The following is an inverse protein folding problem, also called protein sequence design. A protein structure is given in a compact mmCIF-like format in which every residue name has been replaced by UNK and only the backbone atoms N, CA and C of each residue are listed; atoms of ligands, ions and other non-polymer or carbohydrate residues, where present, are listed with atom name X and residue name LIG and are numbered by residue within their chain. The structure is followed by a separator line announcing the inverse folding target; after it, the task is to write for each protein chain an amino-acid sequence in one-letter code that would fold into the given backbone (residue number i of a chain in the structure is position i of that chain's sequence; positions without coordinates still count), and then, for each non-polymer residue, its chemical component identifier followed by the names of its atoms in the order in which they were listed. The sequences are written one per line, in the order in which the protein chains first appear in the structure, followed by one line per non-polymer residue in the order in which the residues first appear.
data_IF_108640912943
#
_entry.id   IF_108640912943
#
_cell.length_a   1.000
_cell.length_b   1.000
_cell.length_c   1.000
_cell.angle_alpha   90.00
_cell.angle_beta   90.00
_cell.angle_gamma   90.00
#
_symmetry.space_group_name_H-M   'P 1'
#
loop_
_entity.id
_entity.type
_entity.pdbx_description
1 polymer ?
#
# COMPACT_ATOMS: atom_id res chain seq x y z
N UNK A 1 11.38 2.12 -38.90
CA UNK A 1 12.25 3.65 -37.80
C UNK A 1 11.54 4.38 -37.42
N UNK A 2 10.78 4.59 -36.31
CA UNK A 2 10.23 5.78 -36.07
C UNK A 2 10.74 7.04 -35.73
N UNK A 3 9.84 8.02 -36.39
CA UNK A 3 11.11 9.67 -36.80
C UNK A 3 10.14 10.25 -35.66
N UNK A 4 10.25 9.72 -34.14
CA UNK A 4 9.52 10.78 -33.32
C UNK A 4 11.20 11.88 -32.55
N UNK A 5 10.79 12.98 -32.46
CA UNK A 5 11.93 14.30 -31.95
C UNK A 5 11.92 13.73 -30.44
N UNK A 6 12.60 13.52 -29.58
CA UNK A 6 13.21 13.26 -28.36
C UNK A 6 14.13 14.43 -27.91
N UNK A 7 13.28 15.08 -27.02
CA UNK A 7 14.67 16.18 -26.35
C UNK A 7 15.30 15.83 -25.22
N UNK A 8 16.52 15.68 -26.21
CA UNK A 8 17.92 15.63 -24.98
C UNK A 8 18.29 16.29 -24.12
N UNK A 9 18.31 16.51 -23.19
CA UNK A 9 18.37 17.05 -22.18
C UNK A 9 19.58 17.07 -21.39
N UNK A 10 20.72 18.11 -21.16
CA UNK A 10 21.95 18.00 -20.58
C UNK A 10 22.11 17.70 -19.42
N UNK A 11 21.58 16.99 -18.09
CA UNK A 11 21.23 17.18 -16.71
C UNK A 11 22.87 16.93 -15.66
N UNK A 12 23.99 16.77 -16.28
CA UNK A 12 25.49 16.28 -15.42
C UNK A 12 25.84 17.82 -15.15
N UNK A 13 25.39 18.14 -13.41
CA UNK A 13 26.63 18.80 -13.24
C UNK A 13 25.60 19.77 -12.46
N UNK A 14 24.31 19.53 -12.44
CA UNK A 14 23.55 20.34 -11.94
C UNK A 14 22.22 19.44 -11.41
N UNK A 15 22.38 19.67 -9.71
CA UNK A 15 21.59 18.76 -8.81
C UNK A 15 20.57 18.60 -8.86
N UNK A 16 19.99 20.10 -8.71
CA UNK A 16 18.37 20.11 -9.23
C UNK A 16 17.91 20.05 -9.90
N UNK A 17 18.13 19.60 -11.87
CA UNK A 17 18.44 19.26 -12.25
C UNK A 17 17.45 17.78 -12.54
N UNK A 18 19.05 16.90 -12.28
CA UNK A 18 18.56 15.62 -11.62
C UNK A 18 17.61 14.99 -10.76
N UNK A 19 17.38 15.68 -9.68
CA UNK A 19 16.52 15.89 -8.80
C UNK A 19 14.88 15.83 -9.23
N UNK A 20 15.03 16.98 -10.38
CA UNK A 20 13.38 17.11 -10.87
C UNK A 20 13.23 15.87 -12.37
N UNK A 21 14.08 15.60 -12.70
CA UNK A 21 14.16 14.02 -13.70
C UNK A 21 13.86 12.96 -12.74
N UNK A 22 14.10 12.96 -11.89
CA UNK A 22 13.91 11.78 -11.08
C UNK A 22 12.60 11.67 -10.37
N UNK A 23 12.11 13.12 -9.57
CA UNK A 23 10.88 13.09 -8.90
C UNK A 23 9.71 12.87 -9.64
N UNK A 24 9.52 13.35 -10.87
CA UNK A 24 7.99 13.09 -11.05
C UNK A 24 7.77 11.96 -11.99
N UNK A 25 8.99 10.76 -12.51
CA UNK A 25 8.25 9.77 -12.96
C UNK A 25 8.02 8.56 -11.61
N UNK A 26 8.80 9.12 -10.69
CA UNK A 26 8.72 8.83 -9.68
C UNK A 26 7.03 9.05 -8.63
N UNK A 27 6.90 10.35 -8.55
CA UNK A 27 6.23 10.79 -7.91
C UNK A 27 4.65 10.40 -8.32
N UNK A 28 4.10 8.74 -8.48
CA UNK A 28 3.51 7.78 -8.33
C UNK A 28 2.41 8.61 -8.67
N UNK A 29 1.44 8.00 -9.33
CA UNK A 29 -0.21 8.98 -8.72
C UNK A 29 -0.83 7.91 -8.20
N UNK A 30 -0.62 9.47 -7.33
CA UNK A 30 -1.56 9.48 -5.96
C UNK A 30 -3.16 9.79 -6.05
N UNK A 31 -3.77 8.50 -6.35
CA UNK A 31 -5.14 8.40 -6.65
C UNK A 31 -5.58 7.81 -5.67
N UNK A 32 -6.62 8.26 -4.84
CA UNK A 32 -7.36 7.60 -4.14
C UNK A 32 -8.88 7.55 -4.17
N UNK A 33 -9.74 6.88 -4.46
CA UNK A 33 -11.30 6.89 -5.07
C UNK A 33 -11.91 6.57 -4.08
N UNK A 34 -12.90 7.11 -2.57
CA UNK A 34 -13.95 6.58 -2.44
C UNK A 34 -15.05 7.47 -2.61
N UNK A 35 -16.24 6.46 -3.47
CA UNK A 35 -17.19 7.08 -3.79
C UNK A 35 -18.43 5.97 -2.93
N UNK A 36 -19.38 6.74 -2.41
CA UNK A 36 -20.74 6.41 -2.12
C UNK A 36 -21.89 7.04 -2.29
N UNK A 37 -22.41 6.28 -3.47
CA UNK A 37 -24.18 6.68 -3.59
C UNK A 37 -25.03 5.87 -3.34
N UNK A 38 -26.22 6.24 -3.41
CA UNK A 38 -27.77 5.72 -2.80
C UNK A 38 -28.32 5.64 -3.80
N UNK A 39 -28.26 5.58 -5.09
CA UNK A 39 -29.38 5.38 -6.02
C UNK A 39 -29.39 4.02 -7.39
N UNK A 40 -28.25 3.86 -6.87
CA UNK A 40 -27.99 2.21 -7.84
C UNK A 40 -28.13 2.78 -9.32
N UNK A 41 -28.06 3.66 -10.16
CA UNK A 41 -27.73 3.91 -11.29
C UNK A 41 -26.15 4.26 -11.14
N UNK A 42 -25.27 2.82 -12.25
CA UNK A 42 -23.99 3.28 -12.25
C UNK A 42 -23.43 3.37 -13.90
N UNK A 43 -23.59 4.71 -14.31
CA UNK A 43 -22.85 5.19 -15.79
C UNK A 43 -21.80 5.07 -15.58
N UNK A 44 -20.45 4.40 -15.52
CA UNK A 44 -19.33 4.28 -15.76
C UNK A 44 -19.00 4.26 -17.29
N UNK A 45 -18.31 5.02 -17.67
CA UNK A 45 -17.52 4.69 -18.90
C UNK A 45 -16.03 4.34 -18.47
N UNK A 46 -16.27 3.05 -18.71
CA UNK A 46 -14.83 2.14 -18.16
C UNK A 46 -14.05 2.57 -18.85
N UNK A 47 -13.80 2.15 -20.21
CA UNK A 47 -12.82 3.12 -21.25
C UNK A 47 -12.28 4.48 -20.73
N UNK A 48 -12.83 5.54 -20.99
CA UNK A 48 -12.00 6.85 -20.20
C UNK A 48 -11.45 6.73 -18.93
N UNK A 49 -12.12 6.01 -17.74
CA UNK A 49 -11.48 5.50 -16.52
C UNK A 49 -10.36 4.97 -16.25
N UNK A 50 -10.15 3.77 -17.68
CA UNK A 50 -9.09 3.40 -17.34
C UNK A 50 -7.56 4.17 -18.05
N UNK A 51 -7.81 4.62 -19.43
CA UNK A 51 -7.89 6.07 -19.90
C UNK A 51 -6.39 7.23 -18.95
N UNK A 52 -7.97 7.51 -18.16
CA UNK A 52 -6.91 8.33 -16.83
C UNK A 52 -5.66 7.81 -16.22
N UNK A 53 -5.62 6.88 -15.55
CA UNK A 53 -5.71 5.80 -14.79
C UNK A 53 -3.94 6.20 -14.95
N UNK A 54 -3.48 5.32 -16.16
CA UNK A 54 -1.85 5.19 -16.89
C UNK A 54 -1.62 6.50 -17.14
N UNK A 55 -0.90 7.24 -17.46
CA UNK A 55 -0.23 8.51 -17.27
C UNK A 55 1.25 7.82 -17.44
N UNK A 56 1.95 7.27 -18.32
CA UNK A 56 2.66 6.57 -17.41
C UNK A 56 4.10 7.19 -18.72
N UNK A 57 5.20 7.66 -17.74
CA UNK A 57 6.25 8.24 -18.74
C UNK A 57 6.82 7.01 -20.09
N UNK A 58 6.98 7.81 -21.55
CA UNK A 58 7.68 6.51 -22.66
C UNK A 58 8.67 6.26 -22.01
N UNK A 59 9.51 6.50 -20.94
CA UNK A 59 10.68 5.32 -20.75
C UNK A 59 9.91 4.22 -19.73
N UNK A 60 9.14 4.65 -18.74
CA UNK A 60 8.40 3.73 -17.84
C UNK A 60 7.65 2.80 -18.92
N UNK A 61 6.75 3.34 -19.58
CA UNK A 61 6.23 1.98 -20.63
C UNK A 61 7.69 1.41 -21.85
N UNK A 62 8.50 1.65 -22.20
CA UNK A 62 9.33 0.61 -22.89
C UNK A 62 10.42 -0.15 -21.95
N UNK A 63 10.24 0.44 -20.52
CA UNK A 63 11.17 -0.70 -19.42
C UNK A 63 9.98 -1.63 -19.58
N UNK A 64 8.84 -1.04 -18.94
CA UNK A 64 7.86 -1.97 -18.50
C UNK A 64 7.60 -3.41 -20.28
N UNK A 65 7.66 -2.74 -21.66
CA UNK A 65 7.08 -3.92 -22.69
C UNK A 65 8.55 -4.36 -22.78
N UNK A 66 9.91 -3.86 -22.58
CA UNK A 66 11.14 -4.78 -22.73
C UNK A 66 11.41 -5.73 -21.27
N UNK A 67 10.69 -5.30 -20.54
CA UNK A 67 10.47 -6.29 -18.76
C UNK A 67 12.03 -6.12 -18.21
N UNK A 68 12.25 -4.87 -18.48
CA UNK A 68 13.62 -4.00 -17.72
C UNK A 68 13.17 -4.07 -16.45
N UNK A 69 14.32 -4.55 -15.38
CA UNK A 69 14.21 -4.25 -13.51
C UNK A 69 14.49 -2.14 -13.87
N UNK A 70 13.34 -1.71 -13.51
CA UNK A 70 13.07 -0.03 -13.10
C UNK A 70 14.05 0.09 -12.41
N UNK A 71 14.00 -0.47 -10.84
CA UNK A 71 14.79 0.41 -10.08
C UNK A 71 15.54 -1.62 -9.45
N UNK A 72 16.61 -1.48 -8.68
CA UNK A 72 16.68 -2.37 -7.57
C UNK A 72 16.68 -2.11 -6.77
N UNK A 73 15.87 -2.23 -5.83
CA UNK A 73 15.51 -1.96 -4.33
C UNK A 73 16.00 -2.86 -3.40
N UNK A 74 16.98 -2.69 -2.96
CA UNK A 74 17.77 -3.27 -2.08
C UNK A 74 17.44 -3.86 -0.75
N UNK A 75 15.89 -3.30 -0.44
CA UNK A 75 15.05 -3.90 0.59
C UNK A 75 13.61 -3.88 0.02
N UNK A 76 12.93 -4.68 0.67
CA UNK A 76 11.62 -4.65 0.24
C UNK A 76 10.64 -3.90 1.62
N UNK A 77 10.07 -2.86 0.63
CA UNK A 77 9.02 -1.78 1.51
C UNK A 77 8.00 -2.16 2.10
N UNK A 78 7.90 -2.62 3.33
CA UNK A 78 6.75 -3.74 4.27
C UNK A 78 5.52 -2.35 5.05
N UNK A 79 4.39 -2.06 4.10
CA UNK A 79 3.75 -1.34 5.02
C UNK A 79 3.53 -1.95 6.41
N UNK A 80 3.56 -1.02 7.37
CA UNK A 80 3.03 -1.30 8.93
C UNK A 80 1.83 -0.97 8.80
N UNK A 81 0.46 -1.35 9.13
CA UNK A 81 -0.49 -1.01 9.45
C UNK A 81 -0.20 -0.30 10.90
N UNK A 82 -0.37 1.20 10.38
CA UNK A 82 -0.12 1.56 11.59
C UNK A 82 -1.34 2.48 11.79
N UNK A 83 -2.32 2.57 13.23
CA UNK A 83 -3.63 3.46 12.83
C UNK A 83 -3.65 3.77 14.64
N UNK A 84 -5.00 3.94 15.05
CA UNK A 84 -5.51 4.43 16.04
C UNK A 84 -6.57 3.08 16.61
N UNK A 85 -6.17 3.13 17.57
CA UNK A 85 -7.27 1.65 18.48
C UNK A 85 -8.51 1.79 17.85
N UNK A 86 -9.48 0.98 17.26
CA UNK A 86 -10.34 0.81 16.73
C UNK A 86 -10.65 1.81 15.84
N UNK A 87 -9.58 2.70 14.92
CA UNK A 87 -9.42 2.92 13.79
C UNK A 87 -8.72 2.11 13.12
N UNK A 88 -9.17 0.74 12.29
CA UNK A 88 -8.29 0.10 12.04
C UNK A 88 -9.01 -0.88 10.61
N UNK A 89 -8.61 -0.69 9.56
CA UNK A 89 -8.82 -0.87 8.05
C UNK A 89 -9.62 -2.51 8.30
N UNK A 90 -11.09 -2.56 8.12
CA UNK A 90 -11.90 -3.80 7.59
C UNK A 90 -12.06 -3.80 6.83
N UNK A 91 -11.59 -4.98 6.17
CA UNK A 91 -11.85 -5.23 4.40
C UNK A 91 -13.52 -6.18 4.66
N UNK A 92 -14.44 -5.91 4.10
CA UNK A 92 -15.92 -6.43 3.80
C UNK A 92 -15.93 -7.73 2.68
N UNK A 93 -16.24 -8.59 2.69
CA UNK A 93 -16.10 -9.48 1.29
C UNK A 93 -17.45 -10.67 1.47
N UNK A 94 -17.88 -10.96 1.03
CA UNK A 94 -19.68 -11.70 0.77
C UNK A 94 -19.64 -12.86 1.49
N UNK A 95 -18.25 -13.50 1.88
CA UNK A 95 -18.31 -14.33 3.11
C UNK A 95 -17.73 -13.79 4.88
N UNK A 96 -17.31 -12.51 5.02
CA UNK A 96 -17.32 -12.66 6.30
C UNK A 96 -18.13 -11.03 6.41
N UNK A 97 -18.45 -10.23 5.55
CA UNK A 97 -19.58 -9.12 5.93
C UNK A 97 -20.55 -9.58 7.39
N UNK A 98 -21.14 -10.83 7.27
CA UNK A 98 -21.91 -11.16 8.56
C UNK A 98 -21.33 -10.98 9.67
N UNK A 99 -20.40 -11.61 9.62
CA UNK A 99 -19.39 -12.03 10.83
C UNK A 99 -18.67 -10.30 11.53
N UNK A 100 -18.22 -9.70 9.96
CA UNK A 100 -17.44 -8.44 11.18
C UNK A 100 -18.82 -7.68 10.87
N UNK A 101 -20.10 -7.36 10.53
CA UNK A 101 -21.14 -6.62 11.40
C UNK A 101 -21.51 -7.15 12.99
N UNK A 102 -21.53 -8.17 13.52
CA UNK A 102 -21.72 -8.65 14.44
C UNK A 102 -20.45 -8.28 15.24
N UNK A 103 -19.19 -8.61 14.95
CA UNK A 103 -18.14 -8.08 15.51
C UNK A 103 -18.11 -5.99 15.75
N UNK A 104 -18.28 -5.46 14.86
CA UNK A 104 -18.91 -3.82 15.19
C UNK A 104 -19.48 -3.77 16.19
N UNK A 105 -20.64 -4.66 16.10
CA UNK A 105 -22.30 -4.32 16.87
C UNK A 105 -21.62 -4.64 18.33
N UNK A 106 -21.11 -5.75 18.42
CA UNK A 106 -20.57 -6.02 19.65
C UNK A 106 -19.12 -5.84 20.50
N UNK A 107 -19.01 -4.61 19.81
CA UNK A 107 -17.65 -3.67 20.02
C UNK A 107 -16.31 -5.00 19.88
N UNK A 108 -16.29 -6.02 19.37
CA UNK A 108 -15.50 -7.03 19.50
C UNK A 108 -15.08 -6.69 18.19
N UNK A 109 -14.47 -5.71 17.58
CA UNK A 109 -13.03 -5.67 16.29
C UNK A 109 -12.36 -6.68 16.29
N UNK A 110 -12.22 -7.26 15.51
CA UNK A 110 -11.20 -8.51 15.04
C UNK A 110 -9.44 -7.68 15.00
N UNK A 111 -8.78 -8.22 15.64
CA UNK A 111 -7.67 -7.93 16.13
C UNK A 111 -6.33 -7.36 14.80
N UNK A 112 -5.80 -6.09 14.62
CA UNK A 112 -4.77 -6.41 13.91
C UNK A 112 -3.71 -6.80 14.30
N UNK A 113 -2.79 -6.57 13.63
CA UNK A 113 -0.86 -6.69 13.51
C UNK A 113 -0.68 -5.95 15.20
N UNK A 114 -0.72 -4.96 14.89
CA UNK A 114 -0.62 -3.69 15.76
C UNK A 114 -1.64 -3.74 17.21
N UNK A 115 -2.56 -4.12 17.06
CA UNK A 115 -3.47 -4.28 18.34
C UNK A 115 -3.61 -5.48 19.12
N UNK A 116 -2.94 -6.25 18.42
CA UNK A 116 -2.67 -7.49 19.15
C UNK A 116 -0.95 -7.73 19.73
N UNK A 117 0.13 -6.57 18.91
CA UNK A 117 1.00 -6.18 19.36
C UNK A 117 1.28 -5.89 21.19
N UNK A 118 0.50 -4.13 21.43
CA UNK A 118 0.12 -3.62 22.14
C UNK A 118 -0.59 -4.66 23.26
N UNK A 119 -1.35 -5.30 23.22
CA UNK A 119 -2.15 -6.72 24.12
C UNK A 119 -0.64 -7.32 24.46
N UNK A 120 -0.43 -7.96 23.70
CA UNK A 120 1.06 -8.63 23.84
C UNK A 120 2.06 -8.08 25.03
N UNK A 121 2.42 -6.95 24.61
CA UNK A 121 3.92 -5.81 25.79
C UNK A 121 2.99 -5.93 26.73
N UNK A 122 1.30 -6.09 27.09
CA UNK A 122 0.65 -5.88 28.49
C UNK A 122 0.70 -7.24 29.18
N UNK A 123 0.95 -8.10 28.34
CA UNK A 123 1.34 -9.70 28.77
C UNK A 123 2.50 -10.15 28.92
N UNK A 124 3.23 -9.64 28.24
CA UNK A 124 4.39 -10.68 28.40
C UNK A 124 5.61 -9.34 28.46
N UNK A 125 6.63 -9.53 29.34
CA UNK A 125 7.59 -8.34 29.47
C UNK A 125 8.49 -8.22 28.55
N UNK A 126 8.57 -9.20 27.98
CA UNK A 126 9.78 -9.59 27.08
C UNK A 126 9.84 -9.09 25.53
N UNK A 127 8.42 -9.03 25.64
CA UNK A 127 8.06 -7.77 23.88
C UNK A 127 8.04 -6.27 23.82
N UNK A 128 8.00 -5.89 25.54
CA UNK A 128 8.12 -4.60 25.54
C UNK A 128 9.48 -4.03 25.06
N UNK A 129 10.46 -4.92 24.88
CA UNK A 129 11.72 -4.48 24.27
C UNK A 129 11.96 -4.19 23.14
N UNK A 130 10.99 -4.93 21.88
CA UNK A 130 10.83 -5.15 21.00
C UNK A 130 10.07 -4.24 20.15
N UNK A 131 10.64 -3.72 19.02
CA UNK A 131 10.02 -2.62 18.66
C UNK A 131 9.15 -3.33 17.87
N UNK A 132 7.69 -2.67 17.02
CA UNK A 132 6.52 -3.31 16.39
C UNK A 132 7.35 -4.37 15.03
N UNK A 133 8.24 -2.99 14.21
CA UNK A 133 8.77 -3.27 13.30
C UNK A 133 9.70 -4.62 12.98
N UNK A 134 9.99 -4.97 14.28
CA UNK A 134 11.11 -6.02 14.52
C UNK A 134 10.12 -7.26 15.07
N UNK A 135 9.08 -7.29 15.34
CA UNK A 135 8.05 -8.35 15.96
C UNK A 135 8.50 -9.47 14.47
N UNK A 136 8.42 -9.44 13.11
CA UNK A 136 8.28 -10.16 12.40
C UNK A 136 9.87 -11.18 12.58
N UNK A 137 11.02 -10.51 13.35
CA UNK A 137 12.05 -11.62 13.38
C UNK A 137 11.79 -12.58 14.36
N UNK A 138 10.97 -13.01 15.43
CA UNK A 138 11.25 -13.54 17.02
C UNK A 138 9.57 -13.98 16.82
N UNK A 139 8.28 -13.56 16.39
CA UNK A 139 7.07 -13.47 16.61
C UNK A 139 6.32 -13.59 15.20
N UNK A 140 5.60 -14.91 14.78
CA UNK A 140 4.79 -14.69 13.57
C UNK A 140 3.27 -14.14 13.84
N UNK A 141 2.57 -13.36 13.14
CA UNK A 141 1.41 -13.03 13.19
C UNK A 141 0.31 -14.04 12.41
N UNK A 142 -0.50 -14.55 13.26
CA UNK A 142 -2.16 -15.46 12.94
C UNK A 142 -3.34 -14.91 13.15
N UNK A 143 -3.79 -14.80 12.56
CA UNK A 143 -5.31 -13.84 12.25
C UNK A 143 -6.15 -15.03 13.39
N UNK A 144 -5.88 -16.34 13.80
CA UNK A 144 -6.55 -17.04 14.15
C UNK A 144 -5.64 -17.04 15.92
N UNK A 145 -4.64 -17.15 16.06
CA UNK A 145 -3.43 -17.32 17.50
C UNK A 145 -3.05 -15.82 17.71
N UNK A 146 -3.01 -14.94 16.71
CA UNK A 146 -1.97 -13.64 16.76
C UNK A 146 -1.38 -13.90 17.33
N UNK A 147 -0.11 -13.46 18.15
CA UNK A 147 1.36 -13.82 17.91
C UNK A 147 1.51 -14.68 18.87
N UNK A 148 2.18 -15.74 18.28
CA UNK A 148 3.09 -17.10 18.53
C UNK A 148 4.19 -17.18 18.27
N UNK A 149 5.04 -17.11 19.26
CA UNK A 149 7.10 -17.50 18.88
C UNK A 149 6.67 -18.14 17.74
N UNK A 150 7.62 -18.06 17.26
CA UNK A 150 8.46 -18.74 16.01
C UNK A 150 8.80 -19.67 16.27
#
# INVERSE_FOLDING_TARGET
MFQCHHNLEFAYGQTDNLKYALKYPFKGSSFSYVRSEASGLINVDEPLHYARMIYRSPTEAYTRIMSYKYAFLSHIVKALTIHLPENQKLYFTRKNTSKLINAINSGNIPDSPLSAYWKLCDKDSAVKNILFENMPETYAFNKKDRFGRS
#
